data_IF_936766133782
#
_entry.id   IF_936766133782
#
_cell.length_a   1.000
_cell.length_b   1.000
_cell.length_c   1.000
_cell.angle_alpha   90.00
_cell.angle_beta   90.00
_cell.angle_gamma   90.00
#
_symmetry.space_group_name_H-M   'P 1'
#
loop_
_entity.id
_entity.type
_entity.pdbx_description
1 polymer ?
#
# COMPACT_ATOMS: atom_id res chain seq x y z
N UNK A 1 5.79 -14.41 -6.16
CA UNK A 1 4.13 -13.30 -6.08
C UNK A 1 3.96 -12.77 -4.95
N UNK A 2 4.12 -11.72 -4.75
CA UNK A 2 4.15 -11.39 -3.44
C UNK A 2 2.90 -9.81 -3.36
N UNK A 3 1.91 -9.55 -2.32
CA UNK A 3 1.42 -8.54 -2.27
C UNK A 3 1.88 -7.97 -1.45
N UNK A 4 1.99 -6.38 -1.70
CA UNK A 4 2.31 -5.60 -0.78
C UNK A 4 1.67 -4.37 -0.53
N UNK A 5 1.54 -3.83 0.59
CA UNK A 5 0.26 -2.85 0.99
C UNK A 5 0.76 -1.47 1.42
N UNK A 6 -0.36 -0.26 1.11
CA UNK A 6 -0.02 0.88 1.55
C UNK A 6 -1.17 1.70 1.71
N UNK A 7 -0.65 2.51 3.13
CA UNK A 7 -1.71 3.02 3.72
C UNK A 7 -1.82 4.88 3.00
N UNK A 8 -2.37 5.40 2.71
CA UNK A 8 -2.83 6.37 2.54
C UNK A 8 -4.76 7.66 2.50
N UNK A 9 -4.34 8.82 3.19
CA UNK A 9 -5.10 9.48 3.20
C UNK A 9 -5.39 10.18 2.21
N UNK A 10 -6.44 9.88 1.42
CA UNK A 10 -6.89 10.31 -0.15
C UNK A 10 -8.08 11.84 0.23
N UNK A 11 -7.88 12.58 -0.48
CA UNK A 11 -9.26 13.89 -0.18
C UNK A 11 -9.87 13.35 -1.53
N UNK A 12 -9.49 12.63 -2.88
CA UNK A 12 -10.07 12.39 -4.00
C UNK A 12 -11.51 11.70 -4.36
N UNK A 13 -12.43 11.54 -4.85
CA UNK A 13 -13.37 10.44 -5.42
C UNK A 13 -12.76 9.81 -6.89
N UNK A 14 -13.33 8.84 -6.52
CA UNK A 14 -12.64 7.93 -7.39
C UNK A 14 -12.92 7.94 -9.24
N UNK A 15 -12.65 9.52 -9.18
CA UNK A 15 -13.34 9.78 -10.81
C UNK A 15 -12.52 9.63 -11.96
N UNK A 16 -10.76 9.49 -11.62
CA UNK A 16 -10.03 10.14 -13.50
C UNK A 16 -9.64 9.04 -13.63
N UNK A 17 -8.82 8.70 -14.45
CA UNK A 17 -8.12 7.07 -14.97
C UNK A 17 -7.01 7.48 -14.78
N UNK A 18 -6.11 8.06 -13.84
CA UNK A 18 -4.70 8.22 -13.60
C UNK A 18 -4.78 8.18 -12.44
N UNK A 19 -4.12 7.43 -11.64
CA UNK A 19 -3.46 7.41 -10.67
C UNK A 19 -1.83 7.14 -10.48
N UNK A 20 -1.39 8.34 -10.16
CA UNK A 20 -0.10 7.97 -10.43
C UNK A 20 0.26 8.86 -9.37
N UNK A 21 1.34 8.19 -8.23
CA UNK A 21 2.01 8.67 -7.26
C UNK A 21 2.82 9.71 -7.95
N UNK A 22 2.88 10.96 -7.72
CA UNK A 22 4.26 11.83 -8.57
C UNK A 22 5.63 11.52 -7.16
N UNK A 23 6.47 10.74 -7.86
CA UNK A 23 7.64 10.22 -7.38
C UNK A 23 8.36 11.33 -7.34
N UNK A 24 8.11 12.63 -7.96
CA UNK A 24 9.02 13.28 -7.60
C UNK A 24 9.93 13.95 -6.78
N UNK A 25 8.62 14.17 -5.55
CA UNK A 25 9.10 14.83 -3.95
C UNK A 25 8.89 13.54 -3.18
N UNK A 26 8.45 12.55 -2.80
CA UNK A 26 8.17 11.51 -2.36
C UNK A 26 8.14 10.69 -3.03
N UNK A 27 8.99 9.38 -2.65
CA UNK A 27 9.21 7.65 -2.59
C UNK A 27 8.20 6.86 -2.19
N UNK A 28 7.25 6.92 -2.42
CA UNK A 28 5.59 5.87 -1.49
C UNK A 28 6.56 4.92 -1.25
N UNK A 29 6.76 4.69 0.28
CA UNK A 29 7.02 3.69 0.99
C UNK A 29 5.83 2.45 1.39
N UNK A 30 5.89 1.37 1.32
CA UNK A 30 4.92 0.44 1.46
C UNK A 30 5.43 -1.17 1.86
N UNK A 31 5.17 -1.77 3.03
CA UNK A 31 5.29 -3.18 3.53
C UNK A 31 4.53 -4.47 2.73
N UNK A 32 5.24 -5.10 3.07
CA UNK A 32 4.75 -6.40 2.86
C UNK A 32 4.26 -7.31 3.94
N UNK A 33 4.53 -6.65 5.28
CA UNK A 33 3.13 -7.30 6.33
C UNK A 33 2.41 -7.18 6.05
N UNK A 34 1.86 -8.30 6.50
CA UNK A 34 0.43 -8.51 6.28
C UNK A 34 -0.84 -7.19 7.25
N UNK A 35 -0.25 -6.95 8.26
CA UNK A 35 -1.04 -5.99 10.03
C UNK A 35 -0.56 -5.25 9.89
N UNK A 36 0.85 -4.75 9.45
CA UNK A 36 1.47 -3.49 10.14
C UNK A 36 0.85 -2.20 9.08
N UNK A 37 0.74 -2.34 7.52
CA UNK A 37 -0.84 -1.13 7.38
C UNK A 37 -1.99 -0.55 7.65
N UNK A 38 -2.94 -2.12 8.05
CA UNK A 38 -3.83 -1.66 9.27
C UNK A 38 -3.35 -0.69 10.35
N UNK A 39 -1.94 -1.45 11.30
CA UNK A 39 -1.74 -0.70 12.70
C UNK A 39 -1.55 1.05 12.77
N UNK A 40 -0.63 0.98 11.35
CA UNK A 40 -0.42 2.51 10.76
C UNK A 40 -1.71 2.75 10.39
N UNK A 41 -2.62 2.59 9.74
CA UNK A 41 -3.67 3.16 9.27
C UNK A 41 -4.89 3.83 10.85
N UNK A 42 -5.07 2.83 11.66
CA UNK A 42 -5.56 3.11 12.71
C UNK A 42 -5.01 4.15 13.82
N UNK A 43 -3.86 3.74 13.69
CA UNK A 43 -2.60 5.38 14.47
C UNK A 43 -2.78 6.64 13.73
N UNK A 44 -3.00 6.25 12.33
CA UNK A 44 -2.94 7.89 12.05
C UNK A 44 -4.92 8.33 11.59
N UNK A 45 -5.54 7.65 11.90
CA UNK A 45 -6.50 7.79 11.83
C UNK A 45 -7.43 8.64 13.10
N UNK A 46 -6.59 8.46 14.09
CA UNK A 46 -7.18 9.62 15.01
C UNK A 46 -7.55 10.79 14.61
N UNK A 47 -8.39 11.45 14.86
CA UNK A 47 -8.67 12.89 14.15
C UNK A 47 -8.83 13.25 13.11
N UNK A 48 -8.43 12.28 12.06
CA UNK A 48 -8.89 12.47 10.75
C UNK A 48 -10.13 12.19 10.25
N UNK A 49 -10.67 12.87 9.70
CA UNK A 49 -12.52 12.83 9.22
C UNK A 49 -12.53 12.22 8.22
N UNK A 50 -11.10 11.99 7.22
CA UNK A 50 -11.08 12.05 5.97
C UNK A 50 -11.00 10.41 5.87
N UNK A 51 -11.50 8.94 5.04
CA UNK A 51 -11.23 7.68 4.94
C UNK A 51 -10.06 7.53 4.21
N UNK A 52 -9.38 6.76 5.40
CA UNK A 52 -7.69 5.48 4.72
C UNK A 52 -8.24 4.90 4.56
N UNK A 53 -7.59 4.29 3.10
CA UNK A 53 -7.34 3.32 2.42
C UNK A 53 -5.82 2.62 2.55
N UNK A 54 -6.33 1.24 2.68
CA UNK A 54 -5.02 0.34 2.22
C UNK A 54 -5.40 -0.67 0.80
N UNK A 55 -4.30 0.44 0.01
CA UNK A 55 -3.69 -0.72 -1.11
C UNK A 55 -2.81 -1.81 -1.27
N UNK A 56 -3.55 -2.52 -1.65
CA UNK A 56 -2.86 -4.23 -2.22
C UNK A 56 -2.48 -4.28 -3.61
N UNK A 57 -0.71 -3.83 -3.94
CA UNK A 57 -0.03 -4.05 -5.35
C UNK A 57 0.56 -5.00 -5.85
N UNK A 58 0.37 -5.42 -6.89
CA UNK A 58 0.56 -6.19 -7.33
C UNK A 58 2.71 -6.38 -7.73
N UNK A 59 3.34 -6.81 -7.25
CA UNK A 59 4.87 -6.79 -7.62
C UNK A 59 5.59 -6.96 -8.68
N UNK A 60 4.49 -7.32 -9.53
CA UNK A 60 5.65 -8.17 -10.93
C UNK A 60 5.71 -7.31 -12.06
N UNK A 61 4.90 -5.84 -11.73
CA UNK A 61 5.55 -4.99 -12.76
C UNK A 61 6.29 -3.72 -12.39
N UNK A 62 6.44 -3.68 -10.95
CA UNK A 62 6.70 -2.39 -10.51
C UNK A 62 8.28 -2.19 -9.91
N UNK A 63 9.24 -1.57 -9.81
CA UNK A 63 10.69 -1.68 -8.87
C UNK A 63 10.21 -1.51 -8.02
N UNK A 64 10.91 -2.61 -7.06
CA UNK A 64 10.79 -2.55 -5.16
C UNK A 64 12.21 -2.27 -4.48
N UNK A 65 12.52 -1.46 -3.99
CA UNK A 65 13.59 -1.41 -3.00
C UNK A 65 13.80 -2.05 -1.53
N UNK A 66 14.05 -2.82 -1.66
CA UNK A 66 13.69 -3.56 -0.36
C UNK A 66 14.65 -2.45 0.77
N UNK A 67 14.34 -2.13 1.21
CA UNK A 67 14.92 -1.05 2.70
C UNK A 67 15.77 -1.75 3.71
N UNK A 68 15.24 -2.64 3.96
CA UNK A 68 16.50 -3.80 5.25
C UNK A 68 18.07 -3.96 4.43
N UNK A 69 17.82 -4.19 2.95
CA UNK A 69 19.14 -4.31 2.39
C UNK A 69 20.20 -3.33 1.57
N UNK A 70 18.76 -2.01 1.56
CA UNK A 70 19.23 -0.47 0.94
C UNK A 70 20.42 0.06 1.81
N UNK A 71 21.24 1.31 1.09
CA UNK A 71 21.96 1.75 1.83
C UNK A 71 21.57 3.13 2.37
N UNK A 72 20.14 3.54 1.51
CA UNK A 72 19.18 4.24 2.34
C UNK A 72 18.49 4.69 3.01
N UNK A 73 18.32 5.56 3.85
CA UNK A 73 17.54 5.12 5.35
C UNK A 73 18.10 4.78 6.27
N UNK A 74 19.62 4.44 6.70
CA UNK A 74 19.94 4.34 7.67
C UNK A 74 20.59 5.31 8.55
N UNK A 75 20.48 4.95 9.74
CA UNK A 75 21.13 5.57 11.22
C UNK A 75 22.40 4.63 11.47
N UNK A 76 23.43 5.04 11.71
CA UNK A 76 24.84 4.23 12.21
C UNK A 76 25.11 2.91 11.39
N UNK A 77 24.21 2.88 9.93
CA UNK A 77 24.08 2.06 9.42
C UNK A 77 23.65 0.43 9.44
N UNK A 78 22.19 0.96 10.24
CA UNK A 78 21.27 0.26 10.60
C UNK A 78 19.92 0.62 10.17
N UNK A 79 19.00 0.06 9.64
CA UNK A 79 17.78 1.12 9.28
C UNK A 79 17.15 0.37 10.25
N UNK A 80 16.20 2.21 10.73
CA UNK A 80 15.66 2.07 12.00
C UNK A 80 14.31 1.05 12.24
N UNK A 81 13.66 0.60 11.37
CA UNK A 81 12.39 -0.24 11.56
C UNK A 81 12.60 -1.36 10.54
N UNK A 82 13.14 -2.61 10.87
CA UNK A 82 13.26 -3.46 10.08
C UNK A 82 12.50 -4.74 9.86
N UNK A 83 11.74 -4.49 11.42
CA UNK A 83 9.95 -4.88 11.32
C UNK A 83 9.15 -4.70 10.48
N UNK A 84 9.30 -3.83 10.31
CA UNK A 84 8.74 -3.46 9.51
C UNK A 84 8.22 -3.78 7.62
N UNK A 85 9.23 -4.54 7.31
CA UNK A 85 9.05 -5.16 5.87
C UNK A 85 9.06 -4.13 4.98
N UNK A 86 9.84 -2.61 5.33
CA UNK A 86 9.77 -1.87 4.11
C UNK A 86 10.20 -1.87 2.73
N UNK A 87 9.47 -1.05 1.94
CA UNK A 87 10.22 -1.33 0.42
C UNK A 87 9.56 -0.14 -0.24
N UNK A 88 10.91 0.64 -0.70
CA UNK A 88 10.12 2.21 -1.20
C UNK A 88 9.70 1.64 -2.95
N UNK A 89 9.05 2.49 -3.38
CA UNK A 89 8.67 2.19 -5.42
C UNK A 89 9.51 3.16 -5.79
N UNK A 90 10.66 2.56 -6.50
CA UNK A 90 11.07 3.43 -7.51
C UNK A 90 10.30 3.52 -8.83
N UNK A 91 9.33 3.33 -8.96
CA UNK A 91 8.18 3.39 -10.27
C UNK A 91 6.89 4.10 -9.49
N UNK A 92 6.21 4.68 -11.00
CA UNK A 92 5.10 4.79 -10.66
C UNK A 92 4.38 3.48 -10.93
N UNK A 93 3.07 3.42 -10.18
CA UNK A 93 2.50 2.59 -9.62
C UNK A 93 1.36 2.55 -10.81
N UNK A 94 0.95 1.65 -11.92
CA UNK A 94 0.06 2.39 -12.19
C UNK A 94 -1.45 1.62 -12.19
N UNK A 95 -2.72 2.37 -12.21
CA UNK A 95 -3.73 1.72 -11.61
C UNK A 95 -4.67 0.25 -11.78
N UNK A 96 -4.05 -0.28 -13.26
CA UNK A 96 -4.12 -1.45 -13.24
C UNK A 96 -3.03 -2.55 -12.60
N UNK A 97 -2.25 -2.28 -11.59
CA UNK A 97 -1.38 -2.97 -11.45
C UNK A 97 -1.94 -2.91 -9.41
N UNK A 98 -2.79 -2.34 -9.33
CA UNK A 98 -3.26 -2.37 -7.85
C UNK A 98 -4.46 -3.84 -8.20
N UNK A 99 -4.07 -4.42 -6.96
CA UNK A 99 -5.41 -5.55 -7.12
C UNK A 99 -6.51 -5.28 -6.22
N UNK A 100 -6.31 -4.24 -5.36
CA UNK A 100 -7.94 -3.58 -4.83
C UNK A 100 -7.44 -2.46 -3.21
N UNK A 101 -8.09 -2.40 -2.86
CA UNK A 101 -8.11 -1.81 -1.17
C UNK A 101 -8.97 -2.09 -0.55
N UNK A 102 -8.15 -2.03 0.98
CA UNK A 102 -9.52 -1.69 1.94
C UNK A 102 -9.80 -0.44 2.54
N UNK A 103 -10.99 -0.03 2.64
CA UNK A 103 -11.51 1.09 2.84
C UNK A 103 -11.98 1.08 4.41
N UNK A 104 -10.83 1.72 5.67
CA UNK A 104 -10.95 1.41 6.70
C UNK A 104 -12.22 2.52 7.45
N UNK A 105 -13.19 1.52 8.18
CA UNK A 105 -13.56 2.20 9.20
C UNK A 105 -13.02 3.14 10.68
N UNK A 106 -12.95 4.54 10.48
CA UNK A 106 -12.79 4.41 11.52
C UNK A 106 -12.78 4.98 12.75
N UNK A 107 -14.16 4.62 12.95
CA UNK A 107 -14.78 4.17 14.28
C UNK A 107 -14.84 2.97 14.92
N UNK A 108 -15.03 1.77 14.24
CA UNK A 108 -14.80 0.89 14.08
C UNK A 108 -13.87 -0.19 14.12
N UNK A 109 -12.49 0.53 13.10
CA UNK A 109 -11.10 0.10 13.16
C UNK A 109 -11.36 -1.13 12.26
N UNK A 110 -12.87 -1.30 11.52
CA UNK A 110 -12.46 -2.32 10.42
C UNK A 110 -12.68 -2.11 8.97
N UNK A 111 -12.03 -2.68 7.89
CA UNK A 111 -12.12 -3.06 6.94
C UNK A 111 -13.03 -3.89 6.26
N UNK A 112 -13.54 -3.17 4.93
CA UNK A 112 -14.40 -3.29 4.02
C UNK A 112 -12.89 -3.12 3.03
N UNK A 113 -12.71 -4.92 2.04
CA UNK A 113 -12.04 -4.96 0.86
C UNK A 113 -13.40 -4.53 -0.50
N UNK A 114 -12.28 -3.88 -1.33
CA UNK A 114 -12.51 -3.48 -2.84
C UNK A 114 -11.92 -4.07 -3.97
N UNK A 115 -11.96 -5.12 -4.71
CA UNK A 115 -11.50 -5.41 -5.88
C UNK A 115 -11.27 -4.21 -7.06
N UNK A 116 -10.26 -4.18 -7.29
CA UNK A 116 -10.23 -3.53 -8.86
C UNK A 116 -10.70 -3.81 -9.62
N UNK A 117 -11.72 -3.80 -10.38
CA UNK A 117 -12.06 -3.97 -11.71
C UNK A 117 -11.29 -3.69 -13.12
N UNK A 118 -9.84 -2.93 -12.78
CA UNK A 118 -8.85 -2.60 -14.18
C UNK A 118 -8.03 -3.11 -13.46
N UNK A 119 -7.72 -4.04 -12.48
CA UNK A 119 -6.29 -4.91 -12.52
C UNK A 119 -6.32 -5.77 -13.50
N UNK A 120 -4.76 -5.57 -13.97
CA UNK A 120 -4.42 -6.90 -15.44
C UNK A 120 -3.53 -7.67 -15.01
N UNK A 121 -3.18 -8.07 -13.66
CA UNK A 121 -2.24 -9.21 -13.42
C UNK A 121 -3.26 -10.39 -13.39
N UNK A 122 -2.29 -11.44 -12.52
CA UNK A 122 -3.00 -12.75 -12.31
C UNK A 122 -3.47 -13.04 -11.15
N UNK A 123 -2.60 -12.41 -9.80
CA UNK A 123 -3.59 -12.46 -8.76
C UNK A 123 -4.71 -12.60 -8.73
N UNK A 124 -5.90 -13.11 -7.85
CA UNK A 124 -6.92 -13.79 -7.74
C UNK A 124 -7.02 -13.41 -5.94
N UNK A 125 -8.35 -12.85 -5.66
CA UNK A 125 -8.57 -12.87 -4.25
C UNK A 125 -9.43 -13.13 -3.78
N UNK A 126 -9.85 -13.43 -2.64
CA UNK A 126 -11.48 -13.86 -1.98
C UNK A 126 -11.80 -12.00 -1.58
N UNK A 127 -12.98 -12.19 -0.83
CA UNK A 127 -13.92 -11.44 -0.32
C UNK A 127 -13.26 -10.22 0.79
N UNK A 128 -12.22 -10.86 1.18
CA UNK A 128 -11.39 -10.35 2.65
C UNK A 128 -10.05 -9.28 2.02
N UNK A 129 -10.19 -9.85 0.54
CA UNK A 129 -8.31 -9.05 -0.26
C UNK A 129 -6.92 -10.26 0.16
N UNK A 130 -7.53 -11.55 1.02
CA UNK A 130 -6.74 -12.90 0.48
C UNK A 130 -6.64 -13.52 -0.83
N UNK A 131 -5.18 -13.03 -0.80
CA UNK A 131 -4.67 -14.11 -2.52
C UNK A 131 -5.49 -14.92 -2.19
N UNK A 132 -5.81 -15.56 -3.12
CA UNK A 132 -6.85 -16.90 -3.35
C UNK A 132 -5.80 -17.75 -4.73
N UNK A 133 -5.24 -18.87 -4.64
CA UNK A 133 -4.69 -19.93 -5.32
C UNK A 133 -5.42 -20.75 -5.91
#
# INVERSE_FOLDING_TARGET
>A
MQLIRSSQGYRFPHSNKKFSIDVREFLPTVSSHRTLPLQFALKISKGIRIPIYIYHIDTKRNDFVDMRHSKVGKIDGVHPFPEENEYLINSFVEWYEVVGWDKLDTATGRTIYYPNPLYKGKLKTDRQGNLIG
#
